data_IF_089466161572
#
_entry.id   IF_089466161572
#
_cell.length_a   1.000
_cell.length_b   1.000
_cell.length_c   1.000
_cell.angle_alpha   90.00
_cell.angle_beta   90.00
_cell.angle_gamma   90.00
#
_symmetry.space_group_name_H-M   'P 1'
#
loop_
_entity.id
_entity.type
_entity.pdbx_description
1 polymer ?
#
# COMPACT_ATOMS: atom_id res chain seq x y z
N UNK A 1 -14.31 4.07 -16.16
CA UNK A 1 -12.58 5.19 -16.50
C UNK A 1 -12.99 5.46 -14.93
N UNK A 2 -12.63 4.72 -14.07
CA UNK A 2 -12.12 4.80 -12.50
C UNK A 2 -11.14 6.14 -12.53
N UNK A 3 -11.86 7.18 -11.61
CA UNK A 3 -11.29 8.11 -11.27
C UNK A 3 -10.04 7.87 -9.85
N UNK A 4 -8.86 8.02 -10.70
CA UNK A 4 -7.93 7.88 -9.62
C UNK A 4 -8.21 9.35 -8.52
N UNK A 5 -8.26 8.50 -7.08
CA UNK A 5 -8.38 9.52 -6.10
C UNK A 5 -7.31 10.33 -4.90
N UNK A 6 -5.87 10.85 -5.74
CA UNK A 6 -5.41 11.68 -5.39
C UNK A 6 -5.96 12.95 -5.74
N UNK A 7 -5.98 13.88 -4.73
CA UNK A 7 -6.14 15.44 -5.72
C UNK A 7 -5.15 15.98 -6.06
N UNK A 8 -4.83 17.24 -6.58
CA UNK A 8 -4.03 17.85 -7.00
C UNK A 8 -2.67 18.10 -6.18
N UNK A 9 -2.54 16.62 -4.49
CA UNK A 9 -1.52 16.78 -3.96
C UNK A 9 -0.52 15.62 -4.29
N UNK A 10 0.21 15.78 -3.95
CA UNK A 10 1.27 14.60 -3.74
C UNK A 10 2.02 14.64 -2.48
N UNK A 11 1.82 13.55 -1.88
CA UNK A 11 2.28 12.64 -0.65
C UNK A 11 2.84 11.81 -0.95
N UNK A 12 4.48 11.82 -0.10
CA UNK A 12 5.53 11.21 0.53
C UNK A 12 4.77 9.89 1.03
N UNK A 13 5.36 8.73 1.53
CA UNK A 13 5.59 7.57 2.23
C UNK A 13 5.16 7.94 3.97
N UNK A 14 5.83 9.07 4.43
CA UNK A 14 5.73 9.29 5.91
C UNK A 14 4.19 9.66 5.84
N UNK A 15 3.48 10.42 5.05
CA UNK A 15 2.02 10.67 5.00
C UNK A 15 0.91 9.27 4.85
N UNK A 16 1.62 8.87 4.19
CA UNK A 16 0.71 7.38 3.97
C UNK A 16 1.12 6.50 5.07
N UNK A 17 1.96 6.52 5.43
CA UNK A 17 2.13 4.92 6.87
C UNK A 17 1.14 6.38 8.12
N UNK A 18 2.06 7.31 8.41
CA UNK A 18 1.04 7.83 9.54
C UNK A 18 -0.67 7.92 9.34
N UNK A 19 -1.34 8.17 7.91
CA UNK A 19 -2.80 8.20 7.70
C UNK A 19 -3.14 7.06 7.61
N UNK A 20 -2.52 5.71 7.35
CA UNK A 20 -2.73 4.43 7.53
C UNK A 20 -2.81 4.01 9.08
N UNK A 21 -1.73 4.33 9.84
CA UNK A 21 -1.89 4.42 11.71
C UNK A 21 -3.20 4.85 12.10
N UNK A 22 -3.29 6.48 11.87
CA UNK A 22 -4.02 6.82 12.47
C UNK A 22 -5.68 6.95 11.88
N UNK A 23 -5.83 6.12 10.81
CA UNK A 23 -7.16 5.13 10.29
C UNK A 23 -7.26 3.67 11.33
N UNK A 24 -6.01 2.89 11.35
CA UNK A 24 -6.52 1.78 12.32
C UNK A 24 -6.69 2.40 13.74
N UNK A 25 -6.37 3.63 14.20
CA UNK A 25 -6.20 4.06 15.84
C UNK A 25 -7.60 4.22 15.80
N UNK A 26 -8.46 4.48 14.50
CA UNK A 26 -10.43 4.88 15.07
C UNK A 26 -11.00 3.75 15.63
N UNK A 27 -10.37 2.46 14.71
CA UNK A 27 -10.63 1.13 15.14
C UNK A 27 -11.02 0.84 16.88
N UNK A 28 -11.80 0.41 16.91
CA UNK A 28 -11.86 -0.14 18.56
C UNK A 28 -10.98 -1.08 19.34
N UNK A 29 -10.28 -1.04 20.26
CA UNK A 29 -9.31 -1.81 21.02
C UNK A 29 -8.08 -2.10 19.88
N UNK A 30 -7.80 -1.10 19.45
CA UNK A 30 -6.21 -0.70 18.32
C UNK A 30 -5.26 -0.76 19.80
N UNK A 31 -3.99 -1.70 19.88
CA UNK A 31 -3.25 -1.88 20.27
C UNK A 31 -1.55 -0.70 19.65
N UNK A 32 -1.83 -1.13 18.30
CA UNK A 32 -0.30 -0.60 17.56
C UNK A 32 -0.43 -0.97 15.89
N UNK A 33 0.90 -0.84 15.21
CA UNK A 33 1.03 -1.23 13.92
C UNK A 33 1.45 -2.85 14.60
N UNK A 34 1.43 -3.34 13.80
CA UNK A 34 2.33 -5.10 13.93
C UNK A 34 3.22 -5.12 13.29
N UNK A 35 3.36 -4.50 12.33
CA UNK A 35 4.75 -4.04 11.66
C UNK A 35 4.75 -2.49 11.06
N UNK A 36 5.82 -2.01 10.70
CA UNK A 36 5.86 -1.03 10.33
C UNK A 36 5.64 -1.26 8.37
N UNK A 37 4.37 -0.33 8.28
CA UNK A 37 4.07 -0.40 6.79
C UNK A 37 5.33 -0.13 6.07
N UNK A 38 4.89 -0.95 4.67
CA UNK A 38 5.26 -1.12 3.59
C UNK A 38 4.90 -0.26 2.16
N UNK A 39 5.04 0.42 1.72
CA UNK A 39 4.40 1.38 1.01
C UNK A 39 5.19 1.44 -0.41
N UNK A 40 5.44 1.39 -1.24
CA UNK A 40 6.01 0.68 -2.25
C UNK A 40 5.64 1.59 -3.69
N UNK A 41 5.88 2.78 -3.44
CA UNK A 41 5.28 3.58 -5.12
C UNK A 41 5.93 3.70 -6.30
N UNK A 42 5.28 2.53 -7.98
CA UNK A 42 6.05 2.48 -8.62
C UNK A 42 7.54 1.35 -8.30
N UNK A 43 8.64 1.43 -9.12
CA UNK A 43 9.70 0.69 -9.24
C UNK A 43 9.89 0.29 -7.72
N UNK A 44 9.35 0.97 -6.35
CA UNK A 44 9.69 0.71 -4.92
C UNK A 44 8.69 -1.08 -4.36
N UNK A 45 8.10 -0.66 -5.32
CA UNK A 45 7.13 -1.58 -4.74
C UNK A 45 7.59 -2.84 -5.16
N UNK A 46 8.45 -3.20 -6.27
CA UNK A 46 9.46 -4.38 -6.75
C UNK A 46 10.44 -4.56 -5.61
N UNK A 47 10.69 -4.05 -4.77
CA UNK A 47 11.58 -4.53 -3.23
C UNK A 47 10.68 -4.92 -2.19
N UNK A 48 10.86 -6.20 -1.68
CA UNK A 48 9.92 -7.43 -1.05
C UNK A 48 9.86 -6.63 -0.12
N UNK A 49 10.92 -5.88 1.16
CA UNK A 49 10.77 -5.67 2.35
C UNK A 49 10.68 -4.18 2.15
N UNK A 50 10.45 -3.18 1.36
CA UNK A 50 10.82 -1.69 0.54
C UNK A 50 10.66 -0.76 2.14
N UNK A 51 11.85 -0.01 2.64
CA UNK A 51 11.59 0.44 3.52
C UNK A 51 12.03 1.90 3.30
N UNK A 52 11.41 2.71 3.01
CA UNK A 52 12.29 4.49 2.19
C UNK A 52 12.81 5.05 3.64
N UNK A 53 14.39 5.39 3.62
CA UNK A 53 14.70 6.81 4.38
C UNK A 53 14.02 7.78 4.49
N UNK A 54 13.43 8.63 5.14
CA UNK A 54 13.12 9.58 5.42
C UNK A 54 13.78 10.62 4.19
N UNK A 55 14.67 11.11 3.67
CA UNK A 55 15.77 11.63 2.93
C UNK A 55 15.36 11.11 1.08
N UNK A 56 15.03 9.58 0.89
CA UNK A 56 14.57 9.06 -0.52
C UNK A 56 13.53 8.72 -0.28
N UNK A 57 12.06 9.43 -0.09
CA UNK A 57 10.65 8.66 -0.43
C UNK A 57 10.50 10.09 -1.15
N UNK A 58 9.93 9.07 -2.41
CA UNK A 58 9.45 9.53 -3.47
C UNK A 58 7.95 9.75 -3.64
N UNK A 59 7.42 10.98 -4.44
CA UNK A 59 6.23 12.26 -3.86
C UNK A 59 5.33 10.73 -4.50
N UNK A 60 4.39 10.30 -4.38
CA UNK A 60 3.35 9.70 -4.84
C UNK A 60 2.46 10.49 -5.80
N UNK A 61 2.16 10.51 -7.22
CA UNK A 61 1.16 10.78 -7.39
C UNK A 61 -0.03 10.32 -8.60
N UNK A 62 -0.65 10.65 -9.32
CA UNK A 62 -1.41 9.61 -10.08
C UNK A 62 -1.08 9.43 -10.88
N UNK A 63 -0.53 8.51 -11.24
CA UNK A 63 0.35 7.40 -11.95
C UNK A 63 0.68 6.87 -11.29
N UNK A 64 1.27 5.29 -12.47
CA UNK A 64 1.59 4.38 -12.29
C UNK A 64 0.88 3.37 -10.98
N UNK A 65 1.46 2.84 -10.48
CA UNK A 65 0.65 2.20 -9.07
C UNK A 65 1.52 2.19 -7.83
N UNK A 66 1.05 1.95 -6.84
CA UNK A 66 1.44 1.84 -5.41
C UNK A 66 1.04 0.11 -4.82
N UNK A 67 1.83 -0.59 -3.59
CA UNK A 67 1.80 -1.42 -2.89
C UNK A 67 1.78 -0.59 -1.67
N UNK A 68 0.74 -1.14 -0.82
CA UNK A 68 0.33 -0.94 0.42
C UNK A 68 0.63 -2.70 1.32
N UNK A 69 1.49 -2.50 1.95
CA UNK A 69 1.39 -3.36 2.86
C UNK A 69 1.47 -3.23 4.33
N UNK A 70 0.22 -3.79 5.21
CA UNK A 70 0.14 -3.05 6.46
C UNK A 70 -0.62 -3.88 7.47
N UNK A 71 -0.44 -3.97 8.59
CA UNK A 71 -0.77 -4.75 9.78
C UNK A 71 -1.38 -3.63 11.33
N UNK A 72 -2.10 -4.65 12.12
CA UNK A 72 -2.21 -3.55 13.27
C UNK A 72 -2.73 -4.86 14.17
N UNK A 73 -2.55 -4.73 15.93
CA UNK A 73 -2.52 -5.22 17.22
C UNK A 73 -3.69 -4.38 17.52
N UNK A 74 -4.74 -5.47 17.80
CA UNK A 74 -5.93 -5.44 18.35
C UNK A 74 -5.83 -6.44 19.40
N UNK A 75 -7.26 -6.17 20.62
CA UNK A 75 -7.48 -7.01 21.45
C UNK A 75 -7.85 -8.37 21.44
N UNK A 76 -8.24 -8.14 20.31
CA UNK A 76 -9.19 -9.34 19.51
C UNK A 76 -7.96 -10.23 18.12
N UNK A 77 -6.83 -9.53 18.24
CA UNK A 77 -5.65 -10.43 17.60
C UNK A 77 -4.75 -9.60 16.52
N UNK A 78 -4.15 -10.05 15.44
CA UNK A 78 -2.91 -9.56 14.95
C UNK A 78 -3.95 -9.89 13.12
N UNK A 79 -3.55 -8.24 12.82
CA UNK A 79 -4.20 -8.41 11.14
C UNK A 79 -2.89 -7.93 10.59
N UNK A 80 -2.61 -8.89 9.16
CA UNK A 80 -1.73 -8.27 7.94
C UNK A 80 -2.60 -8.20 6.97
N UNK A 81 -2.21 -7.19 6.34
CA UNK A 81 -2.62 -7.21 4.48
C UNK A 81 -1.81 -6.42 3.55
N UNK A 82 -2.18 -6.69 2.40
CA UNK A 82 -1.18 -6.35 1.70
C UNK A 82 -2.16 -5.87 0.19
N UNK A 83 -2.26 -4.73 -0.67
CA UNK A 83 -3.06 -4.13 -1.25
C UNK A 83 -1.71 -3.53 -2.36
N UNK A 84 -2.55 -3.95 -4.01
CA UNK A 84 -1.86 -3.55 -4.74
C UNK A 84 -2.53 -2.93 -5.67
N UNK A 85 -2.52 -1.29 -6.22
CA UNK A 85 -3.65 -0.29 -6.63
C UNK A 85 -3.04 0.26 -7.60
N UNK A 86 -3.35 0.78 -8.99
CA UNK A 86 -3.55 1.57 -10.27
C UNK A 86 -3.84 2.62 -9.36
N UNK A 87 -2.61 3.77 -9.56
CA UNK A 87 -3.17 5.03 -9.00
C UNK A 87 -3.51 6.21 -10.44
N UNK A 88 -3.07 5.48 -11.74
CA UNK A 88 -2.86 5.75 -12.63
C UNK A 88 -2.63 5.13 -14.42
N UNK A 89 -1.82 5.64 -15.14
CA UNK A 89 -2.18 5.03 -16.26
C UNK A 89 -0.62 3.70 -16.11
N UNK A 90 -0.52 2.01 -16.05
CA UNK A 90 -0.15 1.15 -16.00
C UNK A 90 -0.10 0.37 -17.42
N UNK A 91 1.11 -0.59 -17.52
CA UNK A 91 1.55 -0.94 -18.47
C UNK A 91 0.65 -2.20 -18.83
N UNK A 92 0.26 -2.74 -20.12
CA UNK A 92 -0.36 -4.26 -19.99
C UNK A 92 0.46 -5.17 -19.39
N UNK A 93 1.94 -5.55 -19.44
CA UNK A 93 2.13 -6.41 -18.47
C UNK A 93 2.69 -5.89 -17.05
N UNK A 94 1.92 -5.18 -16.28
CA UNK A 94 1.55 -4.77 -15.31
C UNK A 94 0.23 -5.43 -14.54
N UNK A 95 -0.51 -5.03 -15.74
CA UNK A 95 -2.12 -5.87 -15.42
C UNK A 95 -2.39 -7.36 -15.77
N UNK A 96 -1.27 -7.95 -16.78
CA UNK A 96 -1.02 -9.39 -16.48
C UNK A 96 -0.36 -9.73 -15.31
N UNK A 97 0.77 -9.05 -14.59
CA UNK A 97 1.34 -9.68 -13.73
C UNK A 97 0.12 -9.66 -12.64
N UNK A 98 -0.15 -8.90 -12.08
CA UNK A 98 -1.26 -8.64 -11.13
C UNK A 98 -2.51 -9.10 -10.98
N UNK A 99 -3.08 -9.90 -12.54
CA UNK A 99 -3.86 -10.65 -12.75
C UNK A 99 -3.24 -12.40 -12.22
N UNK A 100 -2.11 -12.29 -12.81
CA UNK A 100 -1.51 -13.80 -12.53
C UNK A 100 -1.57 -13.92 -10.85
N UNK A 101 -1.20 -13.07 -9.98
CA UNK A 101 -1.06 -13.07 -9.23
C UNK A 101 -2.50 -12.99 -8.30
N UNK A 102 -3.21 -12.71 -8.79
CA UNK A 102 -4.61 -12.78 -8.16
C UNK A 102 -5.17 -13.78 -8.64
N UNK A 103 -5.24 -14.56 -9.64
CA UNK A 103 -5.74 -16.18 -9.75
C UNK A 103 -4.98 -16.86 -8.95
N UNK A 104 -3.55 -16.86 -8.68
CA UNK A 104 -2.95 -17.75 -7.93
C UNK A 104 -3.46 -17.81 -6.40
N UNK A 105 -3.83 -16.51 -5.79
CA UNK A 105 -4.55 -15.78 -4.63
C UNK A 105 -5.37 -16.44 -4.61
N UNK A 106 -6.63 -16.38 -5.68
CA UNK A 106 -8.03 -17.29 -5.48
C UNK A 106 -7.57 -18.55 -5.34
N UNK A 107 -6.89 -19.13 -6.33
CA UNK A 107 -6.65 -20.70 -6.25
C UNK A 107 -6.26 -21.47 -4.81
N UNK A 108 -5.70 -20.36 -4.44
CA UNK A 108 -5.70 -20.82 -2.90
C UNK A 108 -6.54 -20.38 -1.67
N UNK A 109 -7.10 -19.93 -1.87
CA UNK A 109 -8.29 -19.20 -0.76
C UNK A 109 -10.08 -19.58 -1.02
#
# INVERSE_FOLDING_TARGET
>A
MAKAYCGERSFDRIFHREKTKRFRAEGKNFVGESFGSIIGYKENGAIIHYSAKEEDSKAVTNDGSILVDSGGQYLEGTTDITRTIALGKVSEEFKKEVTLVLKGMIDLS
#
